data_IF_958642936320
#
_entry.id   IF_958642936320
#
_cell.length_a   1.000
_cell.length_b   1.000
_cell.length_c   1.000
_cell.angle_alpha   90.00
_cell.angle_beta   90.00
_cell.angle_gamma   90.00
#
_symmetry.space_group_name_H-M   'P 1'
#
loop_
_entity.id
_entity.type
_entity.pdbx_description
1 polymer ?
#
# COMPACT_ATOMS: atom_id res chain seq x y z
N UNK A 1 1.21 -24.71 -22.61
CA UNK A 1 1.57 -23.44 -22.01
C UNK A 1 1.31 -24.73 -20.63
N UNK A 2 0.24 -25.10 -20.59
CA UNK A 2 -1.23 -25.78 -18.87
C UNK A 2 0.38 -26.56 -18.71
N UNK A 3 1.24 -27.15 -18.96
CA UNK A 3 2.15 -28.24 -18.33
C UNK A 3 3.53 -27.79 -17.43
N UNK A 4 3.87 -26.46 -18.29
CA UNK A 4 4.90 -25.73 -17.50
C UNK A 4 4.35 -25.02 -16.27
N UNK A 5 3.09 -25.07 -16.69
CA UNK A 5 2.52 -23.77 -14.89
C UNK A 5 2.32 -25.34 -13.90
N UNK A 6 1.94 -26.71 -14.58
CA UNK A 6 1.99 -27.19 -13.41
C UNK A 6 3.56 -27.75 -13.11
N UNK A 7 4.22 -27.87 -13.81
CA UNK A 7 5.70 -28.60 -13.52
C UNK A 7 6.65 -27.13 -12.49
N UNK A 8 5.81 -26.06 -12.71
CA UNK A 8 6.56 -24.72 -11.85
C UNK A 8 6.11 -24.81 -10.47
N UNK A 9 4.79 -25.24 -10.45
CA UNK A 9 3.25 -25.43 -9.28
C UNK A 9 4.16 -26.66 -8.40
N UNK A 10 4.54 -27.71 -8.74
CA UNK A 10 5.15 -28.75 -8.50
C UNK A 10 6.57 -28.45 -7.64
N UNK A 11 7.11 -27.56 -8.50
CA UNK A 11 8.46 -27.43 -7.96
C UNK A 11 8.32 -26.37 -6.45
N UNK A 12 7.46 -25.20 -6.88
CA UNK A 12 6.98 -23.96 -5.87
C UNK A 12 6.53 -24.32 -4.37
N UNK A 13 5.36 -25.49 -4.56
CA UNK A 13 5.13 -25.76 -3.69
C UNK A 13 5.62 -27.48 -3.14
N UNK A 14 7.15 -27.82 -3.48
CA UNK A 14 7.79 -28.99 -2.58
C UNK A 14 7.91 -28.36 -1.39
N UNK A 15 8.05 -29.56 -0.80
CA UNK A 15 7.94 -29.56 1.16
C UNK A 15 9.74 -28.81 1.06
N UNK A 16 10.49 -28.90 0.52
CA UNK A 16 11.73 -28.40 1.22
C UNK A 16 11.61 -26.79 0.78
N UNK A 17 10.54 -26.34 -0.44
CA UNK A 17 10.80 -24.82 -0.19
C UNK A 17 9.55 -24.88 0.60
N UNK A 18 8.91 -25.10 1.73
CA UNK A 18 7.82 -25.02 2.68
C UNK A 18 8.04 -24.30 3.69
N UNK A 19 9.14 -23.30 4.00
CA UNK A 19 10.17 -22.79 4.94
C UNK A 19 9.93 -21.15 4.60
N UNK A 20 10.20 -21.56 2.96
CA UNK A 20 10.18 -19.86 2.00
C UNK A 20 8.62 -19.24 1.40
N UNK A 21 8.18 -20.41 0.74
CA UNK A 21 6.72 -20.26 0.07
C UNK A 21 5.80 -20.59 0.94
N UNK A 22 4.78 -19.29 1.10
CA UNK A 22 3.61 -19.33 2.02
C UNK A 22 2.22 -20.17 0.94
N UNK A 23 2.42 -19.13 0.13
CA UNK A 23 1.51 -20.29 -1.28
C UNK A 23 2.15 -19.42 -2.63
N UNK A 24 1.19 -19.95 -3.20
CA UNK A 24 1.00 -19.46 -4.75
C UNK A 24 -0.25 -18.59 -5.76
N UNK A 25 -0.31 -17.63 -5.84
CA UNK A 25 -1.31 -17.08 -6.34
C UNK A 25 -1.70 -16.96 -7.76
N UNK A 26 -2.15 -17.54 -8.82
CA UNK A 26 -2.25 -17.16 -9.97
C UNK A 26 -4.25 -16.88 -10.58
N UNK A 27 -3.71 -16.84 -11.85
CA UNK A 27 -5.50 -16.61 -12.88
C UNK A 27 -5.66 -17.60 -14.04
N UNK A 28 -6.12 -18.51 -13.51
CA UNK A 28 -5.98 -19.83 -14.74
C UNK A 28 -6.77 -19.92 -15.68
N UNK A 29 -8.13 -18.73 -15.66
CA UNK A 29 -8.98 -18.08 -16.83
C UNK A 29 -9.26 -16.30 -16.03
N UNK A 30 -9.71 -16.01 -16.75
CA UNK A 30 -10.55 -14.82 -17.13
C UNK A 30 -11.62 -14.40 -15.81
N UNK A 31 -11.59 -14.03 -14.93
CA UNK A 31 -12.32 -13.63 -13.68
C UNK A 31 -12.14 -14.77 -12.64
N UNK A 32 -11.02 -15.95 -12.98
CA UNK A 32 -10.84 -16.54 -12.30
C UNK A 32 -9.72 -16.74 -11.77
N UNK A 33 -9.56 -16.99 -10.15
CA UNK A 33 -8.10 -17.28 -9.37
C UNK A 33 -8.39 -17.82 -8.38
N UNK A 34 -6.99 -18.41 -8.30
CA UNK A 34 -6.51 -19.67 -7.47
C UNK A 34 -5.07 -19.48 -6.66
N UNK A 35 -5.07 -19.46 -5.16
CA UNK A 35 -4.34 -20.10 -4.04
C UNK A 35 -4.22 -21.07 -3.83
N UNK A 36 -2.83 -21.72 -4.16
CA UNK A 36 -2.70 -23.26 -3.85
C UNK A 36 -1.32 -23.06 -2.48
N UNK A 37 -1.46 -23.89 -1.61
CA UNK A 37 -0.60 -24.00 -0.69
C UNK A 37 0.04 -25.30 -0.79
N UNK A 38 1.03 -25.68 0.22
CA UNK A 38 1.37 -27.43 0.42
C UNK A 38 -0.10 -28.01 1.56
N UNK A 39 -0.58 -27.27 1.90
CA UNK A 39 -1.85 -27.51 3.15
C UNK A 39 -3.25 -27.92 1.72
N UNK A 40 -3.25 -27.24 0.41
CA UNK A 40 -4.31 -27.25 0.16
C UNK A 40 -4.64 -26.23 -1.02
N UNK A 41 -5.61 -25.90 -1.55
CA UNK A 41 -5.97 -24.69 -2.77
C UNK A 41 -7.35 -24.47 -2.47
N UNK A 42 -7.57 -23.24 -3.05
CA UNK A 42 -8.77 -22.03 -2.83
C UNK A 42 -9.05 -21.85 -4.66
N UNK A 43 -9.41 -21.81 -5.32
CA UNK A 43 -10.26 -21.56 -6.77
C UNK A 43 -11.52 -20.33 -6.17
N UNK A 44 -11.52 -19.43 -6.69
CA UNK A 44 -12.58 -18.38 -6.49
C UNK A 44 -12.97 -18.00 -7.71
N UNK A 45 -13.99 -17.09 -8.13
CA UNK A 45 -14.21 -16.40 -9.26
C UNK A 45 -14.87 -14.65 -8.53
N UNK A 46 -14.42 -13.64 -9.51
CA UNK A 46 -14.92 -12.82 -8.90
C UNK A 46 -16.29 -12.29 -10.36
N UNK A 47 -16.99 -11.57 -9.71
CA UNK A 47 -18.27 -11.00 -10.94
C UNK A 47 -18.84 -9.35 -10.36
N UNK A 48 -18.92 -8.89 -11.10
CA UNK A 48 -19.48 -7.86 -11.59
C UNK A 48 -20.53 -7.72 -10.97
N UNK A 49 -21.01 -6.56 -9.75
CA UNK A 49 -22.49 -5.94 -9.32
C UNK A 49 -22.51 -4.95 -9.67
N UNK A 50 -23.75 -3.94 -9.31
CA UNK A 50 -24.07 -2.99 -10.06
C UNK A 50 -22.84 -1.76 -9.44
N UNK A 51 -21.71 -1.82 -8.33
CA UNK A 51 -21.63 -0.96 -7.95
C UNK A 51 -19.72 -1.10 -7.49
N UNK A 52 -19.25 -2.20 -7.75
CA UNK A 52 -18.39 -3.59 -7.73
C UNK A 52 -17.98 -4.66 -7.96
N UNK A 53 -17.91 -5.28 -7.37
CA UNK A 53 -16.80 -6.92 -7.25
C UNK A 53 -17.69 -7.57 -6.18
N UNK A 54 -18.16 -8.63 -6.30
CA UNK A 54 -18.49 -9.68 -5.31
C UNK A 54 -17.57 -11.46 -5.74
N UNK A 55 -17.20 -11.52 -4.70
CA UNK A 55 -16.36 -12.59 -5.03
C UNK A 55 -16.83 -14.09 -4.47
N UNK A 56 -16.56 -14.82 -5.57
CA UNK A 56 -17.66 -16.66 -5.22
C UNK A 56 -16.49 -17.39 -4.68
N UNK A 57 -16.37 -18.61 -4.06
CA UNK A 57 -15.52 -19.86 -3.97
C UNK A 57 -16.36 -20.59 -4.91
N UNK A 58 -15.41 -21.78 -5.78
CA UNK A 58 -15.57 -22.48 -6.53
C UNK A 58 -15.23 -23.89 -6.16
N UNK A 59 -14.33 -24.22 -5.65
CA UNK A 59 -13.88 -25.24 -5.41
C UNK A 59 -12.61 -24.97 -3.94
N UNK A 60 -12.72 -25.72 -3.26
CA UNK A 60 -11.77 -26.03 -2.12
C UNK A 60 -10.96 -27.36 -2.34
N UNK A 61 -9.38 -27.42 -1.90
CA UNK A 61 -9.03 -29.14 -2.03
C UNK A 61 -7.93 -28.84 -0.72
N UNK A 62 -8.35 -29.56 -0.02
CA UNK A 62 -7.50 -29.47 1.25
C UNK A 62 -7.91 -28.53 2.14
N UNK A 63 -6.99 -27.77 2.56
CA UNK A 63 -7.19 -26.74 3.63
C UNK A 63 -7.44 -25.47 2.40
N UNK A 64 -8.12 -24.43 2.52
CA UNK A 64 -8.35 -23.41 1.88
C UNK A 64 -6.88 -22.33 2.58
N UNK A 65 -6.12 -21.94 1.69
CA UNK A 65 -5.21 -20.91 2.02
C UNK A 65 -5.53 -20.11 2.63
N UNK A 66 -6.94 -19.14 1.51
CA UNK A 66 -7.35 -17.69 2.42
C UNK A 66 -8.28 -17.77 3.07
N UNK A 67 -9.05 -19.09 3.77
CA UNK A 67 -10.21 -18.82 4.78
C UNK A 67 -10.04 -17.87 5.48
N UNK A 68 -8.88 -17.52 6.61
CA UNK A 68 -9.20 -16.99 7.58
C UNK A 68 -8.46 -15.18 6.90
N UNK A 69 -9.72 -14.26 7.00
CA UNK A 69 -9.24 -12.71 6.79
C UNK A 69 -8.95 -12.11 7.57
N UNK A 70 -9.14 -12.40 8.86
CA UNK A 70 -9.75 -11.31 9.84
C UNK A 70 -8.64 -10.41 10.10
N UNK A 71 -8.45 -9.35 10.07
CA UNK A 71 -7.79 -8.11 9.88
C UNK A 71 -7.26 -7.55 11.23
N UNK A 72 -8.34 -8.04 12.84
CA UNK A 72 -7.70 -8.26 14.08
C UNK A 72 -6.41 -8.94 14.49
N UNK A 73 -6.36 -10.24 14.28
CA UNK A 73 -5.18 -10.76 14.25
C UNK A 73 -3.81 -10.56 14.40
N UNK A 74 -2.89 -11.08 16.11
CA UNK A 74 -2.16 -10.54 16.19
C UNK A 74 -2.17 -8.81 16.26
N UNK A 75 -3.35 -8.69 17.04
CA UNK A 75 -3.03 -6.96 17.45
C UNK A 75 -3.91 -7.62 18.79
N UNK A 76 -3.27 -6.57 19.61
CA UNK A 76 -1.88 -5.74 20.21
C UNK A 76 -0.61 -6.00 19.90
N UNK A 77 1.03 -5.09 20.36
CA UNK A 77 1.73 -6.08 20.10
C UNK A 77 2.35 -7.35 21.02
N UNK A 78 1.45 -7.53 22.21
CA UNK A 78 1.27 -8.41 23.08
C UNK A 78 1.52 -10.00 22.24
N UNK A 79 0.33 -10.14 21.46
CA UNK A 79 -0.19 -10.59 20.52
C UNK A 79 0.70 -11.13 19.32
N UNK A 80 1.17 -10.17 18.15
CA UNK A 80 2.45 -9.89 17.28
C UNK A 80 3.32 -10.91 18.05
N UNK A 81 3.73 -10.03 19.23
CA UNK A 81 5.31 -10.68 19.40
C UNK A 81 5.20 -12.37 19.94
N UNK A 82 4.06 -12.63 20.47
CA UNK A 82 3.70 -14.16 20.70
C UNK A 82 3.68 -14.94 19.42
N UNK A 83 3.15 -14.54 18.52
CA UNK A 83 2.87 -15.50 17.08
C UNK A 83 4.20 -14.91 16.62
N UNK A 84 5.27 -15.05 16.92
CA UNK A 84 6.29 -14.76 16.28
C UNK A 84 6.81 -15.28 14.73
N UNK A 85 6.67 -14.61 13.74
CA UNK A 85 6.58 -15.60 12.35
C UNK A 85 5.44 -16.15 11.94
N UNK A 86 4.11 -16.01 11.92
CA UNK A 86 3.44 -16.80 12.28
C UNK A 86 3.37 -17.70 10.99
N UNK A 87 2.84 -18.97 11.06
CA UNK A 87 2.81 -20.31 10.42
C UNK A 87 1.79 -19.83 9.42
N UNK A 88 1.58 -20.35 8.12
CA UNK A 88 -0.21 -20.10 7.14
C UNK A 88 -1.06 -20.83 7.72
N UNK A 89 -0.69 -21.87 9.02
CA UNK A 89 -2.38 -21.84 9.30
C UNK A 89 -2.44 -21.20 10.26
N UNK A 90 -2.10 -20.74 11.01
CA UNK A 90 -2.26 -19.32 11.73
C UNK A 90 -2.49 -18.13 11.48
N UNK A 91 -2.06 -18.06 9.96
CA UNK A 91 -1.67 -16.73 9.78
C UNK A 91 -3.19 -16.11 9.46
N UNK A 92 -3.70 -15.02 9.05
CA UNK A 92 -4.71 -14.08 8.37
C UNK A 92 -4.06 -13.28 7.10
N UNK A 93 -5.52 -13.07 6.45
CA UNK A 93 -5.18 -12.18 4.88
C UNK A 93 -6.24 -11.28 4.70
N UNK A 94 -6.13 -10.33 5.25
CA UNK A 94 -7.32 -9.63 4.98
C UNK A 94 -7.70 -9.13 3.73
N UNK A 95 -8.96 -9.24 3.08
CA UNK A 95 -8.91 -8.28 1.92
C UNK A 95 -8.36 -9.41 0.72
N UNK A 96 -8.09 -10.83 1.40
CA UNK A 96 -7.33 -11.90 0.32
C UNK A 96 -8.15 -11.83 -1.46
N UNK A 97 -9.38 -11.55 -1.04
CA UNK A 97 -9.70 -11.77 -2.55
C UNK A 97 -9.56 -10.63 -3.55
N UNK A 98 -9.51 -9.70 -3.27
CA UNK A 98 -9.58 -8.36 -4.00
C UNK A 98 -8.04 -8.32 -4.00
N UNK A 99 -7.47 -8.30 -2.77
CA UNK A 99 -5.61 -8.12 -3.24
C UNK A 99 -5.21 -9.11 -4.36
N UNK A 100 -5.98 -10.22 -4.37
CA UNK A 100 -5.22 -11.48 -5.29
C UNK A 100 -5.77 -11.04 -6.97
N UNK A 101 -7.41 -10.51 -6.60
CA UNK A 101 -7.78 -10.26 -7.88
C UNK A 101 -6.94 -9.27 -8.46
N UNK A 102 -6.66 -8.13 -8.02
CA UNK A 102 -6.42 -6.90 -8.55
C UNK A 102 -4.68 -7.30 -9.48
N UNK A 103 -4.15 -8.04 -8.90
CA UNK A 103 -2.97 -8.37 -9.26
C UNK A 103 -2.80 -8.94 -10.79
N UNK A 104 -4.22 -9.58 -11.27
CA UNK A 104 -4.28 -9.96 -12.60
C UNK A 104 -5.01 -9.19 -13.53
N UNK A 105 -5.07 -7.86 -13.22
CA UNK A 105 -5.81 -7.21 -14.04
C UNK A 105 -5.23 -6.32 -14.69
N UNK A 106 -3.91 -6.19 -14.45
CA UNK A 106 -3.10 -5.48 -15.24
C UNK A 106 -2.25 -6.31 -16.27
N UNK A 107 -1.93 -5.84 -17.53
CA UNK A 107 -1.42 -6.44 -18.58
C UNK A 107 -0.37 -7.21 -18.76
N UNK A 108 0.57 -6.71 -17.79
CA UNK A 108 1.71 -6.93 -17.09
C UNK A 108 1.58 -8.28 -15.87
N UNK A 109 1.18 -8.40 -15.85
CA UNK A 109 0.48 -9.60 -14.39
C UNK A 109 1.36 -10.57 -14.29
N UNK A 110 2.13 -11.40 -13.35
CA UNK A 110 2.83 -12.19 -13.67
C UNK A 110 1.89 -13.57 -13.60
N UNK A 111 2.58 -14.53 -14.29
CA UNK A 111 1.47 -16.01 -14.71
C UNK A 111 1.72 -16.52 -13.23
N UNK A 112 1.91 -17.29 -12.65
CA UNK A 112 2.25 -16.85 -11.04
C UNK A 112 2.98 -15.84 -9.99
N UNK A 113 2.25 -16.15 -9.05
CA UNK A 113 2.91 -14.77 -7.86
C UNK A 113 3.14 -15.65 -6.81
N UNK A 114 4.41 -15.56 -6.25
CA UNK A 114 4.36 -16.33 -5.46
C UNK A 114 5.02 -15.92 -3.69
N UNK A 115 3.59 -15.85 -2.90
CA UNK A 115 3.77 -15.50 -1.85
C UNK A 115 4.64 -15.74 -0.30
N UNK A 116 5.67 -15.51 -0.12
CA UNK A 116 6.51 -15.81 0.88
C UNK A 116 5.99 -15.60 1.92
N UNK A 117 6.75 -16.69 3.09
CA UNK A 117 6.43 -17.21 4.49
C UNK A 117 6.75 -15.68 5.29
N UNK A 118 6.12 -15.60 6.61
CA UNK A 118 6.16 -14.33 7.47
C UNK A 118 7.78 -14.36 7.92
N UNK A 119 8.42 -15.76 7.99
CA UNK A 119 10.18 -16.32 8.54
C UNK A 119 10.76 -16.11 7.25
N UNK A 120 10.38 -15.68 6.02
CA UNK A 120 11.40 -15.37 4.71
C UNK A 120 12.31 -13.87 5.40
N UNK A 121 13.19 -13.58 5.25
CA UNK A 121 14.01 -12.58 4.78
C UNK A 121 15.24 -12.30 4.37
N UNK A 122 15.46 -11.23 4.31
CA UNK A 122 17.17 -10.91 3.83
C UNK A 122 17.94 -10.65 5.02
N UNK A 123 19.33 -11.52 4.66
CA UNK A 123 20.41 -12.16 6.11
C UNK A 123 20.43 -10.64 6.91
N UNK A 124 20.54 -9.65 6.07
CA UNK A 124 20.80 -8.44 7.07
C UNK A 124 19.89 -7.30 6.90
N UNK A 125 18.56 -8.10 7.25
CA UNK A 125 17.36 -7.05 7.19
C UNK A 125 16.50 -7.87 8.65
N UNK A 126 16.10 -6.40 9.40
CA UNK A 126 16.18 -6.85 10.99
C UNK A 126 13.96 -7.28 10.76
N UNK A 127 13.38 -7.09 9.72
CA UNK A 127 12.06 -6.78 8.70
C UNK A 127 11.90 -7.28 7.54
N UNK A 128 10.89 -7.25 6.80
CA UNK A 128 10.63 -7.63 5.51
C UNK A 128 8.99 -7.19 5.41
N UNK A 129 8.62 -6.71 3.87
CA UNK A 129 7.54 -7.14 3.28
C UNK A 129 7.28 -7.68 1.97
N UNK A 130 6.22 -7.03 1.63
CA UNK A 130 5.71 -7.79 0.34
C UNK A 130 4.85 -9.59 0.48
N UNK A 131 4.60 -9.86 1.54
CA UNK A 131 3.70 -10.66 1.58
C UNK A 131 2.33 -10.59 2.19
N UNK A 132 1.54 -11.40 1.39
CA UNK A 132 -0.16 -11.02 1.78
C UNK A 132 -0.63 -11.23 3.24
N UNK A 133 0.29 -11.69 4.29
CA UNK A 133 0.03 -11.71 5.95
C UNK A 133 -0.29 -10.67 6.24
N UNK A 134 -1.23 -10.58 7.69
CA UNK A 134 -1.70 -9.30 8.02
C UNK A 134 -0.51 -8.71 8.94
N UNK A 135 0.50 -9.37 9.78
CA UNK A 135 0.97 -8.24 10.24
C UNK A 135 1.87 -7.33 9.35
N UNK A 136 2.76 -7.89 8.15
CA UNK A 136 3.37 -7.52 6.84
C UNK A 136 2.69 -6.19 6.25
N UNK A 137 1.40 -6.53 5.92
CA UNK A 137 0.29 -5.67 5.08
C UNK A 137 -0.04 -4.74 5.98
N UNK A 138 -0.09 -4.83 7.31
CA UNK A 138 -1.13 -3.52 8.24
C UNK A 138 0.09 -2.28 8.34
N UNK A 139 -0.31 -1.14 8.30
CA UNK A 139 0.33 0.03 8.66
C UNK A 139 -0.23 0.95 9.46
N UNK A 140 -0.03 1.74 10.34
CA UNK A 140 -0.78 2.80 11.11
C UNK A 140 -1.75 3.79 10.19
N UNK A 141 -2.53 3.89 10.73
CA UNK A 141 -3.71 5.06 10.52
C UNK A 141 -4.14 5.94 11.45
N UNK A 142 -4.04 7.40 11.60
CA UNK A 142 -4.03 8.21 12.20
C UNK A 142 -4.80 9.30 11.31
N UNK A 143 -6.00 10.00 12.14
CA UNK A 143 -6.49 11.25 11.16
C UNK A 143 -6.89 12.23 12.52
N UNK A 144 -6.20 13.31 12.35
CA UNK A 144 -6.39 14.35 13.87
C UNK A 144 -6.64 15.90 13.16
N UNK A 145 -7.26 16.55 14.20
CA UNK A 145 -7.45 17.84 13.65
C UNK A 145 -8.92 18.41 13.45
N UNK A 146 -8.99 19.63 12.61
CA UNK A 146 -9.91 20.32 12.37
C UNK A 146 -10.68 19.27 11.08
N UNK A 147 -12.18 18.84 11.36
CA UNK A 147 -13.15 18.01 10.73
C UNK A 147 -13.06 16.83 10.89
N UNK A 148 -11.78 16.28 11.62
CA UNK A 148 -11.79 15.01 12.27
C UNK A 148 -12.85 14.92 14.37
N UNK A 149 -13.11 13.79 14.02
CA UNK A 149 -13.81 13.49 15.05
C UNK A 149 -12.67 12.92 16.20
N UNK A 150 -12.74 12.97 17.67
CA UNK A 150 -11.68 12.52 18.66
C UNK A 150 -12.31 11.52 19.29
N UNK A 151 -11.91 10.65 18.77
CA UNK A 151 -12.28 9.07 18.79
C UNK A 151 -11.07 8.04 19.86
N UNK A 152 -10.06 9.09 19.81
CA UNK A 152 -8.47 8.09 20.24
C UNK A 152 -8.55 7.04 19.54
N UNK A 153 -7.62 5.92 19.92
CA UNK A 153 -7.41 4.51 19.01
C UNK A 153 -8.44 3.70 19.52
N UNK A 154 -9.09 3.19 18.36
CA UNK A 154 -10.79 2.78 18.14
C UNK A 154 -10.04 1.38 18.02
N UNK A 155 -11.07 0.15 17.79
CA UNK A 155 -11.27 -1.00 17.34
C UNK A 155 -11.37 -1.07 15.87
N UNK A 156 -10.70 -0.82 15.48
CA UNK A 156 -11.19 -0.44 13.83
C UNK A 156 -9.87 -0.41 12.70
N UNK A 157 -10.18 -1.24 11.48
CA UNK A 157 -8.80 -1.02 10.44
C UNK A 157 -9.67 -0.49 9.08
N UNK A 158 -8.97 -0.05 8.27
CA UNK A 158 -9.49 0.48 6.77
C UNK A 158 -8.34 0.07 5.66
N UNK A 159 -8.14 0.34 4.34
CA UNK A 159 -7.48 -0.27 3.60
C UNK A 159 -6.38 1.30 3.14
N UNK A 160 -4.88 1.09 2.80
CA UNK A 160 -4.72 2.16 2.56
C UNK A 160 -4.73 2.78 0.91
N UNK A 161 -6.18 2.52 -0.24
CA UNK A 161 -6.47 2.85 -0.75
C UNK A 161 -7.85 3.89 -0.28
N UNK A 162 -8.24 3.77 1.00
CA UNK A 162 -9.57 4.36 1.40
C UNK A 162 -9.02 5.88 2.05
N UNK A 163 -7.60 5.95 2.00
CA UNK A 163 -6.99 7.39 2.47
C UNK A 163 -7.04 8.64 1.45
N UNK A 164 -6.41 8.38 0.16
CA UNK A 164 -7.45 9.56 -0.71
C UNK A 164 -8.01 9.60 -0.88
N UNK A 165 -9.06 9.70 -1.05
CA UNK A 165 -10.96 9.44 -1.27
C UNK A 165 -11.28 10.48 -0.04
N UNK A 166 -10.97 9.56 1.21
CA UNK A 166 -10.82 10.27 2.78
C UNK A 166 -10.27 11.48 2.87
N UNK A 167 -8.64 11.93 2.49
CA UNK A 167 -8.63 13.29 2.73
C UNK A 167 -9.35 14.51 1.81
N UNK A 168 -9.72 14.12 0.52
CA UNK A 168 -10.07 14.72 -0.65
C UNK A 168 -11.72 15.23 0.15
N UNK A 169 -12.72 14.16 0.78
CA UNK A 169 -13.63 14.36 1.32
C UNK A 169 -13.62 15.36 2.28
N UNK A 170 -12.64 14.95 3.43
CA UNK A 170 -12.20 15.98 4.24
C UNK A 170 -11.84 17.56 4.14
N UNK A 171 -11.10 17.39 2.88
CA UNK A 171 -11.29 18.83 2.91
C UNK A 171 -12.59 19.28 1.74
N UNK A 172 -13.86 18.89 2.26
CA UNK A 172 -15.05 19.53 1.77
C UNK A 172 -14.80 19.33 -0.18
N UNK A 173 -14.65 18.51 -0.85
CA UNK A 173 -14.74 18.08 -1.98
C UNK A 173 -16.09 17.32 -2.30
N UNK A 174 -16.72 17.61 -3.35
CA UNK A 174 -17.94 16.99 -3.26
C UNK A 174 -17.53 15.64 -3.86
N UNK A 175 -18.22 14.24 -3.91
CA UNK A 175 -17.80 13.28 -4.54
C UNK A 175 -18.79 13.38 -6.12
N UNK A 176 -18.01 12.61 -7.29
CA UNK A 176 -18.87 12.39 -8.40
C UNK A 176 -19.25 11.46 -8.89
N UNK A 177 -19.36 11.46 -10.10
CA UNK A 177 -19.42 10.09 -10.76
C UNK A 177 -18.18 9.70 -11.55
N UNK A 178 -17.61 8.15 -10.86
CA UNK A 178 -16.20 7.55 -11.12
C UNK A 178 -16.54 6.06 -11.22
N UNK A 179 -15.48 5.79 -11.87
CA UNK A 179 -15.25 4.19 -12.14
C UNK A 179 -14.58 3.78 -10.95
N UNK A 180 -15.19 2.41 -10.51
CA UNK A 180 -14.21 1.62 -9.61
C UNK A 180 -13.56 0.36 -11.00
N UNK A 181 -12.34 0.39 -10.53
CA UNK A 181 -11.62 -0.11 -11.84
C UNK A 181 -11.35 -1.70 -11.42
N UNK A 182 -11.22 -2.35 -12.94
CA UNK A 182 -11.97 -3.78 -12.88
C UNK A 182 -10.44 -4.28 -13.96
N UNK A 183 -10.64 -5.50 -15.00
CA UNK A 183 -10.22 -5.96 -15.75
C UNK A 183 -9.30 -4.94 -16.89
N UNK A 184 -7.78 -4.86 -17.15
CA UNK A 184 -7.56 -3.78 -18.07
C UNK A 184 -6.99 -2.54 -17.75
N UNK A 185 -7.65 -2.35 -16.22
CA UNK A 185 -7.69 -1.20 -15.35
C UNK A 185 -8.62 0.10 -16.33
N UNK A 186 -9.39 0.14 -17.35
CA UNK A 186 -10.16 0.86 -17.91
C UNK A 186 -11.25 0.86 -17.76
N UNK A 187 -12.37 -0.75 -17.99
CA UNK A 187 -13.08 -1.07 -17.46
C UNK A 187 -13.73 -1.52 -15.95
N UNK A 188 -14.52 -0.38 -15.43
CA UNK A 188 -15.23 -1.56 -14.14
C UNK A 188 -16.48 -1.13 -13.85
N UNK A 189 -16.94 -1.12 -12.46
CA UNK A 189 -17.91 -0.97 -12.40
C UNK A 189 -18.22 1.04 -11.86
N UNK A 190 -19.17 1.14 -12.28
CA UNK A 190 -19.84 2.92 -12.05
C UNK A 190 -19.97 2.97 -10.84
N UNK A 191 -19.01 4.67 -10.16
CA UNK A 191 -20.33 4.46 -9.04
C UNK A 191 -20.10 6.23 -8.84
N UNK A 192 -20.98 6.85 -8.00
CA UNK A 192 -21.35 8.17 -7.68
C UNK A 192 -20.69 8.55 -6.58
N UNK A 193 -20.24 8.05 -6.04
CA UNK A 193 -19.25 8.61 -4.80
C UNK A 193 -18.00 8.74 -5.22
N UNK A 194 -17.60 8.71 -5.70
CA UNK A 194 -15.99 8.58 -6.25
C UNK A 194 -15.28 10.12 -5.83
N UNK A 195 -13.94 9.98 -5.50
CA UNK A 195 -13.13 11.60 -5.57
C UNK A 195 -12.11 11.99 -6.31
N UNK A 196 -12.02 10.36 -6.91
CA UNK A 196 -11.16 10.64 -7.74
C UNK A 196 -11.54 10.33 -9.19
N UNK A 197 -11.36 10.01 -9.99
CA UNK A 197 -11.66 9.35 -11.47
C UNK A 197 -12.27 8.28 -11.66
N UNK A 198 -10.52 7.28 -11.25
CA UNK A 198 -11.15 5.76 -10.68
C UNK A 198 -10.21 5.74 -9.34
N UNK A 199 -10.99 5.00 -8.48
CA UNK A 199 -11.18 4.84 -7.25
C UNK A 199 -11.65 3.55 -6.96
N UNK A 200 -10.49 2.09 -6.48
CA UNK A 200 -11.10 1.47 -5.32
C UNK A 200 -11.49 1.78 -4.21
N UNK A 201 -11.06 2.28 -3.21
CA UNK A 201 -11.25 3.05 -2.18
C UNK A 201 -12.49 3.46 -2.05
N UNK A 202 -12.72 3.61 -0.87
CA UNK A 202 -14.18 4.48 -0.31
C UNK A 202 -13.49 5.54 0.71
N UNK A 203 -14.52 6.44 0.85
CA UNK A 203 -13.96 7.69 1.84
C UNK A 203 -14.55 7.25 3.45
N UNK A 204 -14.04 7.17 4.47
CA UNK A 204 -13.96 7.34 5.59
C UNK A 204 -14.80 8.35 6.42
N UNK A 205 -16.03 8.51 5.37
CA UNK A 205 -16.63 10.11 5.80
C UNK A 205 -17.23 9.98 7.37
N UNK A 206 -17.75 8.89 7.99
CA UNK A 206 -18.06 8.37 9.33
C UNK A 206 -17.10 8.96 10.75
N UNK A 207 -15.66 9.26 10.32
CA UNK A 207 -14.59 10.00 11.23
C UNK A 207 -14.89 11.46 10.80
N UNK A 208 -15.42 12.11 10.21
CA UNK A 208 -15.65 13.64 10.15
C UNK A 208 -16.62 14.04 11.31
N UNK A 209 -16.18 15.39 11.49
CA UNK A 209 -16.94 16.32 12.72
C UNK A 209 -17.68 17.10 12.12
N UNK A 210 -18.82 17.29 11.09
CA UNK A 210 -19.84 18.13 10.38
C UNK A 210 -19.85 19.26 11.01
N UNK A 211 -19.87 19.21 12.72
CA UNK A 211 -20.14 20.80 13.14
C UNK A 211 -18.53 21.41 13.19
N UNK A 212 -17.55 20.96 13.08
CA UNK A 212 -16.26 21.78 12.82
C UNK A 212 -15.85 22.04 11.59
N UNK A 213 -16.42 21.73 10.74
CA UNK A 213 -16.17 22.15 8.78
C UNK A 213 -14.89 21.59 8.34
N UNK A 214 -15.13 22.15 7.06
CA UNK A 214 -13.48 21.22 6.53
C UNK A 214 -12.47 21.56 6.97
N UNK A 215 -11.18 21.35 7.01
CA UNK A 215 -9.76 21.75 7.10
C UNK A 215 -9.73 22.67 5.53
N UNK A 216 -8.81 23.76 6.03
CA UNK A 216 -8.13 24.21 5.03
C UNK A 216 -7.22 23.67 4.01
N UNK A 217 -6.61 23.11 5.08
CA UNK A 217 -5.52 22.73 4.46
C UNK A 217 -5.19 20.99 5.28
N UNK A 218 -4.35 20.24 4.70
CA UNK A 218 -4.29 18.66 5.13
C UNK A 218 -2.91 18.37 4.47
N UNK A 219 -2.19 17.91 5.83
CA UNK A 219 -0.79 17.20 5.52
C UNK A 219 -0.44 16.05 5.96
N UNK A 220 -0.46 14.87 4.94
CA UNK A 220 -0.11 13.19 5.12
C UNK A 220 1.10 13.37 5.59
N UNK A 221 1.38 12.40 6.79
CA UNK A 221 2.78 11.83 6.88
C UNK A 221 3.02 10.58 7.05
N UNK A 222 3.59 9.68 5.53
CA UNK A 222 3.66 8.56 5.48
C UNK A 222 4.86 7.96 6.03
N UNK A 223 5.46 7.40 7.16
CA UNK A 223 6.41 6.56 7.62
C UNK A 223 5.59 5.00 7.34
N UNK A 224 7.27 5.33 5.83
CA UNK A 224 7.50 3.34 5.68
C UNK A 224 7.91 2.48 6.33
N UNK A 225 7.93 1.74 6.43
CA UNK A 225 8.02 0.50 7.33
C UNK A 225 7.63 0.53 8.52
N UNK A 226 6.72 1.23 9.19
CA UNK A 226 5.95 1.58 10.39
C UNK A 226 4.78 0.50 10.62
N UNK A 227 5.72 -0.19 11.68
CA UNK A 227 4.54 -1.18 12.40
C UNK A 227 3.51 -0.74 13.24
N UNK A 228 2.20 -0.89 13.30
CA UNK A 228 1.73 -0.27 14.10
C UNK A 228 1.53 -0.79 15.56
N UNK A 229 1.24 -1.85 16.07
CA UNK A 229 1.11 -2.59 17.12
C UNK A 229 2.20 -1.90 17.79
N UNK A 230 3.71 -1.31 17.16
CA UNK A 230 4.63 -1.13 17.81
C UNK A 230 4.38 0.20 18.10
N UNK A 231 4.20 1.18 17.10
CA UNK A 231 4.09 3.16 17.36
C UNK A 231 3.07 2.99 18.38
N UNK A 232 1.70 2.25 18.05
CA UNK A 232 0.50 2.44 18.89
C UNK A 232 1.39 1.98 20.73
N UNK A 233 2.02 0.86 20.54
CA UNK A 233 2.65 0.79 22.24
C UNK A 233 3.48 1.76 22.84
N UNK A 234 4.31 2.18 21.75
CA UNK A 234 5.43 3.61 21.73
C UNK A 234 4.61 4.44 22.24
N UNK A 235 3.25 4.96 21.74
CA UNK A 235 2.65 6.46 21.83
C UNK A 235 1.91 6.14 23.51
N UNK A 236 1.68 4.65 23.50
CA UNK A 236 1.29 4.61 25.26
C UNK A 236 1.88 4.19 26.33
N UNK A 237 3.47 4.07 26.46
CA UNK A 237 4.52 3.80 26.96
C UNK A 237 5.14 5.27 27.17
N UNK A 238 5.09 6.38 26.32
CA UNK A 238 5.47 7.37 26.67
C UNK A 238 6.45 7.51 25.77
N UNK A 239 7.13 6.70 25.02
CA UNK A 239 8.33 6.45 24.00
C UNK A 239 7.57 6.94 22.66
N UNK A 240 6.50 8.09 22.47
CA UNK A 240 6.17 8.73 21.06
C UNK A 240 5.16 9.61 21.57
N UNK A 241 5.62 10.25 22.30
CA UNK A 241 4.38 11.08 22.86
C UNK A 241 3.54 12.34 22.16
N UNK A 242 4.41 12.37 20.68
CA UNK A 242 3.98 13.43 19.80
C UNK A 242 2.34 12.54 18.63
N UNK A 243 2.96 11.33 18.75
CA UNK A 243 1.55 10.09 18.25
C UNK A 243 0.70 10.45 19.27
N UNK A 244 1.14 9.51 20.47
CA UNK A 244 -0.42 9.69 21.78
C UNK A 244 -0.58 11.20 21.80
N UNK A 245 -0.06 12.68 21.34
CA UNK A 245 -1.45 13.79 20.83
C UNK A 245 -1.59 13.71 20.83
N UNK A 246 -1.74 13.46 19.07
CA UNK A 246 -2.45 12.92 17.30
C UNK A 246 -3.20 12.00 17.92
N UNK A 247 -3.49 10.86 18.74
CA UNK A 247 -4.26 10.04 18.84
C UNK A 247 -5.47 10.56 19.80
N UNK A 248 -5.35 11.37 20.90
CA UNK A 248 -6.03 12.28 22.01
C UNK A 248 -6.87 13.49 20.98
N UNK A 249 -5.89 14.01 19.62
CA UNK A 249 -6.29 14.51 19.27
C UNK A 249 -7.65 14.57 17.76
N UNK A 250 -7.29 12.98 17.89
CA UNK A 250 -8.35 12.49 16.67
C UNK A 250 -8.80 11.13 16.88
N UNK A 251 -8.83 10.25 15.96
CA UNK A 251 -8.99 8.85 15.73
C UNK A 251 -7.81 7.50 14.82
N UNK A 252 -7.47 7.12 15.75
CA UNK A 252 -6.35 6.10 15.48
C UNK A 252 -7.16 4.77 14.93
N UNK A 253 -6.41 3.58 14.36
CA UNK A 253 -7.34 2.18 14.04
C UNK A 253 -6.48 1.65 14.77
N UNK A 254 -7.14 0.47 15.14
CA UNK A 254 -5.95 0.01 16.36
C UNK A 254 -5.62 -1.29 15.53
N UNK A 255 -6.16 -1.56 13.96
CA UNK A 255 -6.15 -2.81 13.29
C UNK A 255 -5.51 -2.18 12.30
N UNK A 256 -5.12 -0.74 12.15
CA UNK A 256 -4.27 -0.18 11.22
C UNK A 256 -4.66 0.12 10.01
N UNK A 257 -4.21 0.60 8.63
CA UNK A 257 -4.76 0.12 7.23
C UNK A 257 -3.74 -1.16 6.60
N UNK A 258 -4.34 -1.67 6.12
CA UNK A 258 -4.27 -3.03 4.78
C UNK A 258 -3.47 -2.43 3.74
N UNK A 259 -2.32 -2.84 3.67
CA UNK A 259 -1.62 -2.56 2.22
C UNK A 259 -1.78 -3.15 1.58
N UNK A 260 -2.07 -3.11 0.02
CA UNK A 260 -2.58 -4.08 -1.05
C UNK A 260 -1.39 -4.76 -1.78
N UNK A 261 -1.56 -6.01 -1.96
CA UNK A 261 -0.61 -7.25 -2.33
C UNK A 261 -0.25 -6.46 -3.58
N UNK A 262 1.37 -6.23 -4.18
CA UNK A 262 2.36 -6.73 -3.01
C UNK A 262 2.50 -5.47 -2.35
N UNK A 263 2.64 -5.97 -0.92
CA UNK A 263 2.89 -5.13 0.26
C UNK A 263 4.56 -4.58 0.01
N UNK A 264 4.44 -3.81 -0.63
CA UNK A 264 6.02 -3.21 -1.13
C UNK A 264 5.60 -1.71 -0.97
N UNK A 265 6.82 -0.77 -0.84
CA UNK A 265 6.48 1.09 -0.75
C UNK A 265 5.94 1.51 -1.82
N UNK A 266 7.12 0.94 -3.52
CA UNK A 266 5.98 2.30 -4.10
C UNK A 266 4.83 1.78 -4.67
N UNK A 267 4.28 0.59 -4.74
CA UNK A 267 3.36 -0.19 -5.20
C UNK A 267 1.97 0.72 -4.12
N UNK A 268 2.33 0.75 -2.69
CA UNK A 268 1.26 1.00 -1.96
C UNK A 268 1.32 2.69 -1.25
N UNK A 269 2.42 3.52 -1.57
CA UNK A 269 2.40 4.72 -1.38
C UNK A 269 1.70 5.37 -2.95
N UNK A 270 1.90 4.34 -3.67
CA UNK A 270 0.51 5.13 -5.05
C UNK A 270 -0.39 4.19 -5.04
N UNK A 271 -0.73 3.40 -4.46
CA UNK A 271 -2.09 3.01 -4.11
C UNK A 271 -2.62 4.13 -3.01
N UNK A 272 -1.98 4.29 -2.44
CA UNK A 272 -2.42 5.68 -0.95
C UNK A 272 -2.63 6.67 -1.68
N UNK A 273 -2.11 7.33 -2.41
CA UNK A 273 -2.25 8.97 -2.84
C UNK A 273 -3.16 8.58 -4.07
N UNK A 274 -3.50 7.73 -4.59
CA UNK A 274 -4.22 7.55 -5.80
C UNK A 274 -5.49 6.75 -5.43
N UNK A 275 -5.72 5.95 -4.50
CA UNK A 275 -7.23 5.16 -4.04
C UNK A 275 -7.36 4.03 -4.87
N UNK A 276 -6.35 3.67 -5.83
CA UNK A 276 -6.71 2.71 -6.46
C UNK A 276 -5.03 1.28 -6.01
N UNK A 277 -5.93 0.32 -6.40
CA UNK A 277 -5.07 -1.04 -5.83
C UNK A 277 -3.45 -1.06 -7.51
N UNK A 278 -2.19 -1.94 -7.12
CA UNK A 278 -1.42 -1.91 -7.80
C UNK A 278 -1.65 -2.45 -9.40
N UNK A 279 -2.78 -3.62 -9.09
CA UNK A 279 -2.80 -3.12 -10.65
C UNK A 279 -3.95 -2.61 -11.49
N UNK A 280 -4.17 -1.64 -10.74
CA UNK A 280 -5.25 -0.93 -11.37
C UNK A 280 -4.23 0.73 -11.60
N UNK A 281 -3.32 0.56 -10.56
CA UNK A 281 -2.79 2.36 -10.63
C UNK A 281 -1.73 1.76 -11.63
N UNK A 282 -1.08 0.27 -12.10
CA UNK A 282 0.12 0.47 -12.96
C UNK A 282 1.52 0.27 -12.90
N UNK A 283 1.81 0.92 -11.11
CA UNK A 283 2.90 0.60 -10.14
C UNK A 283 2.85 -0.37 -9.74
N UNK A 284 3.21 -1.76 -10.25
CA UNK A 284 3.34 -2.84 -9.60
C UNK A 284 3.70 -3.34 -9.02
N UNK A 285 5.05 -3.34 -8.68
CA UNK A 285 5.66 -3.14 -7.56
C UNK A 285 7.50 -2.92 -7.87
N UNK A 286 8.54 -2.88 -7.10
CA UNK A 286 9.48 -1.75 -6.86
C UNK A 286 10.39 -2.52 -8.26
N UNK A 287 9.79 -3.69 -8.88
CA UNK A 287 10.37 -3.87 -10.20
C UNK A 287 9.81 -5.00 -11.12
N UNK A 288 9.19 -4.76 -11.82
CA UNK A 288 8.64 -6.12 -12.65
C UNK A 288 8.96 -6.26 -14.06
N UNK A 289 8.78 -7.09 -14.88
CA UNK A 289 9.25 -7.58 -16.37
C UNK A 289 7.82 -6.75 -17.31
N UNK A 290 8.14 -5.73 -18.15
CA UNK A 290 6.78 -4.90 -18.80
C UNK A 290 6.73 -5.97 -19.80
N UNK A 291 5.51 -6.51 -20.80
CA UNK A 291 5.64 -7.55 -21.67
C UNK A 291 5.33 -7.00 -23.07
N UNK A 292 5.40 -5.77 -23.40
CA UNK A 292 5.36 -5.00 -24.46
C UNK A 292 6.19 -4.29 -24.33
N UNK A 293 7.80 -3.58 -23.61
CA UNK A 293 8.86 -3.24 -23.59
C UNK A 293 9.14 -4.28 -23.44
N UNK A 294 9.12 -5.67 -23.09
CA UNK A 294 9.88 -6.48 -23.49
C UNK A 294 11.31 -6.93 -22.48
N UNK A 295 11.59 -5.70 -21.69
CA UNK A 295 11.85 -5.62 -20.40
C UNK A 295 11.72 -5.71 -19.05
N UNK A 296 12.90 -5.53 -18.43
CA UNK A 296 12.57 -5.37 -16.52
C UNK A 296 12.21 -3.52 -16.50
N UNK A 297 11.20 -3.14 -15.77
CA UNK A 297 11.08 -2.20 -15.07
C UNK A 297 11.20 -2.09 -13.78
N UNK A 298 12.41 -1.20 -12.91
CA UNK A 298 12.85 -1.00 -11.80
C UNK A 298 12.47 0.18 -11.35
N UNK A 299 11.59 0.78 -10.36
CA UNK A 299 11.47 1.66 -9.50
C UNK A 299 11.88 2.38 -8.20
N UNK A 300 12.60 1.01 -7.87
CA UNK A 300 13.17 1.27 -6.57
C UNK A 300 14.19 1.68 -6.30
N UNK A 301 14.83 2.26 -7.34
CA UNK A 301 16.56 2.54 -6.96
C UNK A 301 16.34 4.13 -6.83
N UNK A 302 17.21 5.30 -6.24
CA UNK A 302 17.23 6.35 -6.15
C UNK A 302 17.93 7.04 -7.87
N UNK A 303 17.36 6.43 -8.94
CA UNK A 303 17.88 6.82 -10.11
C UNK A 303 16.80 6.60 -11.18
N UNK A 304 15.73 5.51 -10.27
CA UNK A 304 14.33 5.64 -11.14
C UNK A 304 12.98 5.95 -10.09
N UNK A 305 12.78 6.33 -9.08
CA UNK A 305 12.14 6.80 -7.67
C UNK A 305 11.36 7.82 -8.13
N UNK A 306 12.06 9.03 -8.96
CA UNK A 306 11.59 10.12 -9.86
C UNK A 306 10.76 9.89 -11.25
N UNK A 307 10.99 8.54 -11.84
CA UNK A 307 10.44 8.19 -12.92
C UNK A 307 8.88 7.19 -12.70
N UNK A 308 8.68 7.01 -11.28
CA UNK A 308 7.59 6.22 -10.95
C UNK A 308 6.43 6.28 -11.29
N UNK A 309 5.67 7.77 -11.41
CA UNK A 309 4.61 8.42 -12.21
C UNK A 309 4.38 8.06 -13.79
N UNK A 310 5.19 7.74 -14.41
CA UNK A 310 5.18 7.33 -15.88
C UNK A 310 4.62 6.29 -16.00
N UNK A 311 4.48 5.36 -15.06
CA UNK A 311 3.44 3.81 -14.65
C UNK A 311 2.38 3.79 -14.82
N UNK A 312 1.54 5.57 -14.50
CA UNK A 312 0.61 5.35 -14.29
C UNK A 312 -0.35 4.74 -14.97
N UNK A 313 -1.71 3.79 -15.30
CA UNK A 313 -2.56 3.31 -16.01
C UNK A 313 -3.16 4.54 -16.14
N UNK A 314 -3.76 4.95 -17.60
CA UNK A 314 -4.17 6.27 -18.02
C UNK A 314 -5.56 6.53 -17.58
N UNK A 315 -5.41 7.25 -16.99
CA UNK A 315 -7.09 7.61 -16.21
C UNK A 315 -7.07 7.08 -14.80
N UNK A 316 -6.14 6.69 -14.38
CA UNK A 316 -5.91 7.33 -13.04
C UNK A 316 -5.57 8.07 -12.73
N UNK A 317 -5.35 9.15 -11.45
CA UNK A 317 -5.19 10.14 -10.89
C UNK A 317 -4.12 10.03 -10.01
N UNK A 318 -3.64 10.86 -9.27
CA UNK A 318 -3.28 11.07 -7.41
C UNK A 318 -4.23 12.10 -7.34
N UNK A 319 -4.04 12.42 -6.02
CA UNK A 319 -4.49 13.05 -5.21
C UNK A 319 -3.89 14.69 -5.66
N UNK A 320 -3.17 14.78 -5.60
CA UNK A 320 -2.87 16.01 -6.19
C UNK A 320 -3.92 16.67 -7.26
N UNK A 321 -3.55 15.76 -8.62
CA UNK A 321 -4.38 16.09 -9.82
C UNK A 321 -5.83 15.97 -9.98
N UNK A 322 -6.19 15.27 -8.69
CA UNK A 322 -8.08 15.19 -8.64
C UNK A 322 -7.76 17.00 -7.73
N UNK A 323 -7.17 17.60 -6.69
CA UNK A 323 -7.37 18.74 -6.37
C UNK A 323 -7.12 19.37 -7.41
N UNK A 324 -5.79 19.88 -8.17
CA UNK A 324 -6.08 20.61 -9.11
C UNK A 324 -7.33 20.46 -10.13
N UNK A 325 -7.93 19.38 -10.37
CA UNK A 325 -9.15 19.18 -11.18
C UNK A 325 -10.26 19.89 -10.46
N UNK A 326 -10.39 20.02 -9.30
CA UNK A 326 -11.86 19.78 -8.26
C UNK A 326 -11.73 20.87 -7.70
N UNK A 327 -10.26 21.96 -7.81
CA UNK A 327 -10.15 23.13 -7.15
C UNK A 327 -8.69 23.69 -7.17
N UNK A 328 -9.23 24.08 -8.68
CA UNK A 328 -8.29 25.30 -9.58
C UNK A 328 -7.50 26.40 -8.58
N UNK A 329 -6.28 26.34 -8.23
CA UNK A 329 -5.73 27.40 -7.32
C UNK A 329 -5.02 27.17 -5.87
N UNK A 330 -5.45 25.76 -5.98
CA UNK A 330 -4.76 24.95 -4.44
C UNK A 330 -3.39 25.01 -4.81
N UNK A 331 -2.85 24.81 -3.76
CA UNK A 331 -1.40 24.70 -4.16
C UNK A 331 -1.51 23.13 -3.27
N UNK A 332 -0.28 21.82 -4.11
CA UNK A 332 -0.10 20.69 -3.73
C UNK A 332 1.83 21.23 -3.17
N UNK A 333 1.87 20.07 -2.76
CA UNK A 333 3.20 19.79 -2.20
C UNK A 333 3.53 18.30 -2.02
N UNK A 334 4.36 17.42 -2.57
CA UNK A 334 5.08 16.33 -2.23
C UNK A 334 6.34 16.53 -1.50
N UNK A 335 6.48 16.13 -0.64
CA UNK A 335 8.47 16.09 0.07
C UNK A 335 9.01 14.49 0.10
N UNK A 336 9.72 13.76 -0.13
CA UNK A 336 9.95 12.55 -0.19
C UNK A 336 9.11 11.54 -0.91
N UNK A 337 7.99 11.95 -1.59
CA UNK A 337 7.13 10.83 -1.83
C UNK A 337 7.24 10.41 -3.51
N UNK A 338 7.21 9.70 -4.07
CA UNK A 338 7.31 9.90 -5.68
C UNK A 338 5.84 9.19 -6.16
N UNK A 339 4.62 9.30 -5.78
CA UNK A 339 3.79 9.63 -6.27
C UNK A 339 3.04 10.88 -6.20
N UNK A 340 4.00 11.69 -6.41
CA UNK A 340 3.82 13.26 -6.59
C UNK A 340 3.47 13.92 -7.79
N UNK A 341 3.10 13.11 -8.82
CA UNK A 341 2.47 13.64 -10.67
C UNK A 341 1.07 14.26 -9.78
N UNK A 342 1.20 15.58 -10.64
CA UNK A 342 0.29 16.81 -10.58
C UNK A 342 0.59 17.78 -9.21
N UNK A 343 1.50 17.82 -8.39
CA UNK A 343 1.81 18.29 -7.35
C UNK A 343 2.60 19.81 -7.82
N UNK A 344 2.73 20.69 -7.67
CA UNK A 344 2.62 21.71 -8.10
C UNK A 344 4.56 22.21 -7.16
N UNK A 345 4.80 21.60 -6.12
CA UNK A 345 5.99 21.83 -5.76
C UNK A 345 6.55 19.95 -5.44
N UNK A 346 7.51 19.76 -5.85
CA UNK A 346 7.94 18.04 -5.65
C UNK A 346 9.52 18.12 -5.45
N UNK A 347 10.09 16.91 -3.85
CA UNK A 347 11.62 17.25 -4.06
C UNK A 347 11.87 16.68 -5.01
N UNK A 348 11.26 15.41 -5.92
CA UNK A 348 11.19 14.57 -6.97
C UNK A 348 11.76 15.23 -8.26
N UNK A 349 11.13 16.37 -8.30
CA UNK A 349 11.44 17.70 -9.65
C UNK A 349 12.87 17.56 -9.75
N UNK A 350 13.38 18.12 -8.48
CA UNK A 350 14.86 18.48 -8.38
C UNK A 350 15.94 17.55 -9.32
N UNK A 351 15.81 16.20 -8.59
CA UNK A 351 16.07 15.27 -9.69
C UNK A 351 15.75 15.13 -10.92
N UNK A 352 14.43 15.39 -11.96
CA UNK A 352 13.78 15.22 -12.83
C UNK A 352 14.90 16.43 -13.74
N UNK A 353 14.92 17.66 -13.00
CA UNK A 353 15.96 18.72 -13.65
C UNK A 353 16.98 18.45 -13.25
N UNK A 354 17.88 17.72 -12.84
CA UNK A 354 19.30 17.37 -12.61
C UNK A 354 19.75 18.18 -11.87
N UNK A 355 18.98 19.03 -10.73
CA UNK A 355 19.92 20.42 -9.89
C UNK A 355 20.08 19.75 -8.74
N UNK A 356 20.23 18.74 -8.51
CA UNK A 356 20.16 17.98 -7.41
C UNK A 356 21.78 18.27 -6.53
N UNK A 357 22.82 18.48 -7.75
CA UNK A 357 24.19 19.33 -7.69
C UNK A 357 24.74 20.56 -6.81
N UNK A 358 23.26 21.67 -6.90
CA UNK A 358 22.78 22.78 -6.50
C UNK A 358 22.60 22.49 -5.26
N UNK A 359 22.32 21.97 -4.59
CA UNK A 359 21.22 21.21 -3.61
C UNK A 359 22.24 21.15 -2.59
N UNK A 360 23.20 20.24 -3.15
CA UNK A 360 24.00 19.56 -2.27
C UNK A 360 25.41 20.75 -1.73
N UNK A 361 25.46 21.35 -0.85
CA UNK A 361 26.61 21.99 -0.09
C UNK A 361 26.87 20.65 0.89
N UNK A 362 28.03 20.06 0.10
CA UNK A 362 28.84 19.02 1.05
C UNK A 362 27.48 18.37 1.80
N UNK A 363 27.35 16.88 1.50
CA UNK A 363 27.06 16.09 2.22
C UNK A 363 27.52 15.51 3.15
N UNK A 364 28.84 16.35 3.94
CA UNK A 364 29.47 16.22 5.01
C UNK A 364 29.19 16.95 6.19
N UNK A 365 28.47 17.28 5.98
CA UNK A 365 27.75 18.67 6.76
C UNK A 365 26.09 18.15 7.23
N UNK A 366 25.53 17.02 7.11
CA UNK A 366 24.36 16.38 7.61
C UNK A 366 24.14 16.87 9.49
N UNK A 367 23.18 17.13 9.94
CA UNK A 367 23.05 17.00 11.64
C UNK A 367 23.44 16.59 12.04
N UNK A 368 24.10 16.30 13.26
CA UNK A 368 25.00 15.53 14.09
C UNK A 368 23.96 14.15 14.82
N UNK A 369 22.64 14.23 14.29
CA UNK A 369 21.67 12.97 14.48
C UNK A 369 21.61 11.94 13.46
N UNK A 370 22.49 12.23 12.58
CA UNK A 370 22.57 11.04 11.68
C UNK A 370 24.32 10.26 11.61
N UNK A 371 25.39 10.91 12.26
CA UNK A 371 25.96 10.29 12.60
C UNK A 371 26.01 9.05 13.58
N UNK A 372 25.17 9.04 14.52
CA UNK A 372 25.22 8.25 15.45
C UNK A 372 23.58 7.28 15.61
N UNK A 373 23.56 6.42 15.88
CA UNK A 373 24.52 4.77 15.20
C UNK A 373 23.89 4.11 13.38
N UNK A 374 23.68 5.31 12.87
CA UNK A 374 22.77 5.17 11.40
C UNK A 374 24.32 5.79 10.29
N UNK A 375 25.47 5.76 10.89
CA UNK A 375 26.44 6.66 10.28
C UNK A 375 27.10 5.56 8.72
N UNK A 376 26.51 4.34 9.66
CA UNK A 376 27.04 2.89 8.75
C UNK A 376 25.92 2.41 8.12
N UNK A 377 24.72 2.85 8.10
CA UNK A 377 23.83 2.78 7.49
C UNK A 377 23.36 3.24 5.82
N UNK A 378 22.68 2.03 5.17
CA UNK A 378 22.70 2.00 3.67
C UNK A 378 22.53 3.39 2.91
N UNK A 379 22.82 3.12 1.61
CA UNK A 379 22.75 4.58 0.83
C UNK A 379 21.45 5.02 1.00
N UNK A 380 20.50 3.89 1.08
CA UNK A 380 18.66 4.61 1.55
C UNK A 380 18.33 5.62 2.48
N UNK A 381 19.16 5.21 3.71
CA UNK A 381 18.76 6.03 4.70
C UNK A 381 19.93 7.34 4.47
N UNK A 382 20.81 7.30 3.75
CA UNK A 382 21.77 8.59 3.37
C UNK A 382 20.53 9.26 2.45
N UNK A 383 20.16 8.91 1.97
CA UNK A 383 18.81 9.64 0.88
C UNK A 383 17.85 10.17 1.50
N UNK A 384 17.13 9.68 2.21
CA UNK A 384 16.06 9.78 3.02
C UNK A 384 16.51 11.21 3.85
N UNK A 385 17.53 11.16 4.48
CA UNK A 385 18.24 12.00 5.25
C UNK A 385 18.06 13.41 4.43
N UNK A 386 18.96 13.39 3.03
CA UNK A 386 19.20 14.22 2.23
C UNK A 386 17.53 14.60 1.74
N UNK A 387 16.89 14.28 1.24
CA UNK A 387 15.44 14.47 0.76
C UNK A 387 15.02 15.13 1.46
N UNK A 388 14.51 14.76 2.88
CA UNK A 388 14.75 15.57 4.03
C UNK A 388 14.85 16.78 4.31
N UNK A 389 16.17 16.98 3.83
CA UNK A 389 16.69 18.49 4.56
C UNK A 389 16.96 19.34 3.10
N UNK A 390 16.63 18.86 1.70
CA UNK A 390 16.12 19.29 0.93
C UNK A 390 14.56 20.04 0.79
N UNK A 391 14.21 19.45 1.25
CA UNK A 391 12.57 19.68 1.52
C UNK A 391 12.30 21.27 2.87
N UNK A 392 13.49 20.76 3.52
CA UNK A 392 13.34 22.36 4.60
C UNK A 392 13.90 23.80 4.03
#
# INVERSE_FOLDING_TARGET
MGDRRQEALDVLLHLDLEPLVEMVISSPAPETFEARSIDGAVRFRRRRTATGWAFEVDAVEGRDPLADQDPTRFSPLSAEVAARYPHRRANSYPYAWEHVAQIFDHPCAPDLCVVHTAAHRQEDHRGEHGSLGVVQARAPFILAGCGVRRLGLIDRHCRLIDVAPTLLALLGIEPETGVRPGPDGTTGAPRTDAYLARQDGDALIDLFDTASGSPQHVVAILLDGCNPNRLYHMAASGEAPNVARLLALGTGFRHGAMASLPTVTLANHTSLLTGCHPGHHGVLHNAWYDRELGRQVVTESPATWQEAMQWLTPGVETIHQAIKRRRPGSLTVSVNEPADSGADYSTFDLFRQGRTGELLPDLAVLPPFTSEPYAESSESYRWSTFADTVAL
#
